data_IF_847748679147
#
_entry.id   IF_847748679147
#
_cell.length_a   1.000
_cell.length_b   1.000
_cell.length_c   1.000
_cell.angle_alpha   90.00
_cell.angle_beta   90.00
_cell.angle_gamma   90.00
#
_symmetry.space_group_name_H-M   'P 1'
#
loop_
_entity.id
_entity.type
_entity.pdbx_description
1 polymer ?
#
# COMPACT_ATOMS: atom_id res chain seq x y z
N UNK A 1 29.30 15.32 34.38
CA UNK A 1 29.00 14.37 33.88
C UNK A 1 29.97 13.33 33.36
N UNK A 2 30.63 12.38 33.93
CA UNK A 2 30.61 11.07 33.54
C UNK A 2 30.32 10.15 33.39
N UNK A 3 29.63 9.69 31.69
CA UNK A 3 28.94 8.92 31.08
C UNK A 3 29.92 7.82 31.14
N UNK A 4 29.57 6.86 32.43
CA UNK A 4 30.34 5.64 32.66
C UNK A 4 30.17 4.96 31.53
N UNK A 5 31.07 4.19 30.39
CA UNK A 5 30.79 3.86 29.58
C UNK A 5 30.60 2.08 29.85
N UNK A 6 29.47 1.60 29.01
CA UNK A 6 28.79 0.83 28.75
C UNK A 6 29.82 -0.56 28.57
N UNK A 7 29.62 -1.71 29.63
CA UNK A 7 30.30 -2.94 28.56
C UNK A 7 29.88 -3.22 27.37
N UNK A 8 31.30 -3.91 26.51
CA UNK A 8 30.61 -4.11 25.11
C UNK A 8 29.91 -4.87 24.89
N UNK A 9 28.88 -4.47 23.83
CA UNK A 9 27.62 -4.67 23.46
C UNK A 9 26.09 -4.31 24.72
N UNK A 10 26.18 -3.31 24.97
CA UNK A 10 25.37 -2.14 25.21
C UNK A 10 25.41 -0.49 25.54
N UNK A 11 24.30 -0.28 25.39
CA UNK A 11 24.29 1.24 25.61
C UNK A 11 23.18 1.83 26.26
N UNK A 12 23.06 3.45 25.85
CA UNK A 12 21.85 4.03 26.68
C UNK A 12 21.93 4.10 28.38
N UNK A 13 21.00 4.80 29.07
CA UNK A 13 20.82 4.82 30.09
C UNK A 13 20.69 3.32 30.87
N UNK A 14 21.94 3.94 32.22
CA UNK A 14 22.14 2.30 33.07
C UNK A 14 23.00 1.29 32.24
N UNK A 15 23.17 1.35 30.71
CA UNK A 15 23.20 0.56 29.80
C UNK A 15 22.56 -0.48 29.78
N UNK A 16 21.26 -0.43 29.77
CA UNK A 16 19.93 -1.06 30.11
C UNK A 16 19.60 -1.88 27.81
N UNK A 17 20.26 -0.87 27.55
CA UNK A 17 19.96 -1.61 26.03
C UNK A 17 21.05 -2.44 25.35
N UNK A 18 20.40 -3.36 24.41
CA UNK A 18 22.07 -4.40 23.81
C UNK A 18 22.14 -3.84 22.54
N UNK A 19 23.47 -4.12 22.24
CA UNK A 19 23.65 -3.71 20.90
C UNK A 19 23.18 -4.82 19.95
N UNK A 20 22.45 -4.35 18.66
CA UNK A 20 22.31 -4.94 17.65
C UNK A 20 23.59 -5.80 16.97
N UNK A 21 23.42 -6.39 16.02
CA UNK A 21 24.59 -7.21 15.36
C UNK A 21 25.45 -6.13 14.13
N UNK A 22 25.95 -5.40 14.84
CA UNK A 22 27.16 -4.58 14.22
C UNK A 22 28.25 -5.77 13.95
N UNK A 23 29.14 -5.23 12.95
CA UNK A 23 30.23 -5.82 12.57
C UNK A 23 31.18 -6.34 13.13
N UNK A 24 31.32 -5.39 14.16
CA UNK A 24 32.21 -5.41 15.34
C UNK A 24 31.58 -4.85 15.93
N UNK A 25 31.09 -5.75 17.64
CA UNK A 25 30.75 -5.07 18.67
C UNK A 25 31.33 -4.16 19.48
N UNK A 26 33.01 -4.05 19.24
CA UNK A 26 33.43 -2.62 19.85
C UNK A 26 33.05 -1.30 19.30
N UNK A 27 32.43 -1.46 17.98
CA UNK A 27 32.02 0.18 17.15
C UNK A 27 30.79 -0.09 17.38
N UNK A 28 29.88 -0.26 18.48
CA UNK A 28 28.62 0.21 18.84
C UNK A 28 28.90 1.19 20.19
N UNK A 29 28.23 2.26 19.53
CA UNK A 29 28.21 3.27 20.23
C UNK A 29 27.56 2.82 21.53
N UNK A 30 28.31 3.40 22.97
CA UNK A 30 27.42 2.89 24.12
C UNK A 30 26.63 4.24 24.45
N UNK A 31 26.79 5.30 23.77
CA UNK A 31 25.33 6.68 23.95
C UNK A 31 24.48 6.49 22.91
N UNK A 32 24.19 5.57 22.12
CA UNK A 32 22.93 5.41 21.27
C UNK A 32 23.04 3.94 20.49
N UNK A 33 23.67 3.32 20.72
CA UNK A 33 23.39 1.83 19.66
C UNK A 33 24.06 2.13 18.36
N UNK A 34 24.67 3.13 17.83
CA UNK A 34 25.08 3.10 16.87
C UNK A 34 26.07 2.12 16.22
N UNK A 35 26.25 1.24 15.03
CA UNK A 35 27.27 0.03 14.86
C UNK A 35 28.14 1.29 13.62
N UNK A 36 29.62 2.05 13.98
CA UNK A 36 30.27 2.57 13.10
C UNK A 36 30.95 2.10 11.93
N UNK A 37 30.85 0.80 11.75
CA UNK A 37 31.23 0.08 10.77
C UNK A 37 30.42 -0.48 10.26
N UNK A 38 29.03 -0.73 10.66
CA UNK A 38 27.97 -1.30 9.65
C UNK A 38 27.55 -2.60 10.40
N UNK A 39 26.62 -3.27 9.14
CA UNK A 39 26.39 -4.60 10.31
C UNK A 39 26.82 -5.68 9.40
N UNK A 40 26.34 -6.76 10.33
CA UNK A 40 26.98 -8.12 9.94
C UNK A 40 25.80 -8.19 8.69
N UNK A 41 26.78 -9.45 8.23
CA UNK A 41 25.98 -10.19 6.91
C UNK A 41 24.55 -10.20 7.27
N UNK A 42 22.97 -9.78 6.57
CA UNK A 42 21.92 -10.49 6.63
C UNK A 42 21.48 -9.47 7.88
N UNK A 43 21.91 -8.13 8.19
CA UNK A 43 21.32 -7.28 9.32
C UNK A 43 21.21 -5.81 8.57
N UNK A 44 20.31 -4.91 8.61
CA UNK A 44 20.52 -3.55 8.38
C UNK A 44 20.09 -2.64 9.53
N UNK A 45 19.74 -1.09 9.01
CA UNK A 45 19.81 0.11 9.94
C UNK A 45 20.58 0.12 10.61
N UNK A 46 20.53 1.67 11.78
CA UNK A 46 21.87 2.04 12.05
C UNK A 46 21.74 1.55 13.64
N UNK A 47 21.09 0.57 14.04
CA UNK A 47 21.36 -0.13 14.94
C UNK A 47 21.66 -1.70 14.58
N UNK A 48 21.80 -1.90 13.29
CA UNK A 48 21.45 -3.35 13.24
C UNK A 48 20.42 -4.37 13.95
N UNK A 49 19.74 -4.01 14.33
CA UNK A 49 18.73 -4.77 14.65
C UNK A 49 17.66 -5.42 13.47
N UNK A 50 17.80 -4.82 12.38
CA UNK A 50 16.75 -5.42 11.33
C UNK A 50 17.20 -6.92 10.43
N UNK A 51 16.52 -7.56 10.44
CA UNK A 51 17.36 -8.85 9.32
C UNK A 51 16.54 -8.96 7.64
N UNK A 52 17.80 -8.97 7.36
CA UNK A 52 17.48 -8.68 5.97
C UNK A 52 17.34 -9.92 5.58
N UNK A 53 16.15 -10.92 6.10
CA UNK A 53 15.21 -12.33 5.77
C UNK A 53 14.90 -11.92 4.48
N UNK A 54 15.56 -11.58 3.34
CA UNK A 54 14.60 -10.81 2.26
C UNK A 54 14.14 -9.87 2.36
N UNK A 55 14.37 -8.47 1.91
CA UNK A 55 13.87 -7.20 1.99
C UNK A 55 13.23 -7.20 0.79
N UNK A 56 12.20 -8.11 0.81
CA UNK A 56 10.44 -7.72 0.01
C UNK A 56 9.79 -7.46 0.88
N UNK A 57 10.22 -6.35 1.42
CA UNK A 57 9.32 -4.89 2.44
C UNK A 57 9.72 -3.96 2.19
N UNK A 58 10.08 -3.84 0.65
CA UNK A 58 10.00 -2.70 0.02
C UNK A 58 10.17 -2.32 -1.02
N UNK A 59 9.52 -3.54 -1.76
CA UNK A 59 8.51 -3.23 -2.96
C UNK A 59 6.88 -2.61 -2.48
N UNK A 60 7.02 -1.45 -2.51
CA UNK A 60 5.92 -0.73 -2.56
C UNK A 60 5.90 -0.80 -4.08
N UNK A 61 6.57 -1.71 -4.94
CA UNK A 61 5.88 -1.58 -6.43
C UNK A 61 6.44 -3.13 -7.16
N UNK A 62 5.15 -4.06 -7.21
CA UNK A 62 4.71 -4.73 -8.28
C UNK A 62 5.97 -5.82 -8.97
N UNK A 63 5.91 -7.50 -7.57
CA UNK A 63 6.49 -7.66 -8.17
C UNK A 63 5.75 -9.22 -7.91
N UNK A 64 4.39 -9.09 -7.61
CA UNK A 64 3.48 -10.39 -7.91
C UNK A 64 2.89 -10.16 -8.97
N UNK A 65 2.39 -8.84 -9.84
CA UNK A 65 1.90 -8.85 -10.86
C UNK A 65 2.04 -9.44 -12.24
N UNK A 66 2.97 -10.31 -11.94
CA UNK A 66 3.78 -11.18 -13.76
C UNK A 66 4.04 -12.09 -13.13
N UNK A 67 3.25 -13.29 -12.34
CA UNK A 67 3.51 -14.84 -12.67
C UNK A 67 2.71 -15.01 -12.05
N UNK A 68 1.19 -14.93 -12.61
CA UNK A 68 0.10 -15.39 -11.62
C UNK A 68 -1.67 -14.59 -12.17
N UNK A 69 -1.76 -14.95 -13.69
CA UNK A 69 -2.86 -13.90 -13.93
C UNK A 69 -4.23 -14.67 -13.57
N UNK A 70 -4.21 -14.36 -12.18
CA UNK A 70 -5.86 -14.64 -11.67
C UNK A 70 -6.84 -14.66 -12.88
N UNK A 71 -7.26 -16.19 -12.92
CA UNK A 71 -8.49 -16.38 -13.75
C UNK A 71 -9.86 -15.15 -13.48
N UNK A 72 -9.79 -14.74 -12.11
CA UNK A 72 -10.73 -13.75 -11.14
C UNK A 72 -10.40 -12.71 -11.88
N UNK A 73 -9.59 -11.51 -12.32
CA UNK A 73 -9.22 -10.43 -12.55
C UNK A 73 -9.67 -10.41 -14.28
N UNK A 74 -9.91 -11.37 -15.12
CA UNK A 74 -10.42 -11.28 -15.91
C UNK A 74 -12.36 -12.28 -16.07
N UNK A 75 -12.78 -12.77 -15.17
CA UNK A 75 -14.11 -12.75 -14.32
C UNK A 75 -14.48 -11.34 -14.58
N UNK A 76 -13.75 -10.58 -13.34
CA UNK A 76 -14.22 -9.74 -13.00
C UNK A 76 -14.39 -8.05 -14.51
N UNK A 77 -13.78 -7.92 -15.16
CA UNK A 77 -13.52 -7.53 -15.92
C UNK A 77 -14.80 -7.57 -17.00
N UNK A 78 -15.09 -9.04 -17.48
CA UNK A 78 -15.81 -9.14 -18.17
C UNK A 78 -17.09 -9.31 -17.48
N UNK A 79 -17.37 -9.71 -16.42
CA UNK A 79 -19.20 -9.19 -15.64
C UNK A 79 -19.17 -7.71 -15.73
N UNK A 80 -18.14 -6.83 -15.62
CA UNK A 80 -18.20 -5.34 -15.28
C UNK A 80 -18.47 -4.70 -16.65
N UNK A 81 -18.03 -5.21 -17.88
CA UNK A 81 -18.34 -4.87 -19.22
C UNK A 81 -20.03 -5.12 -19.77
N UNK A 82 -19.72 -6.60 -19.27
CA UNK A 82 -21.64 -6.92 -19.31
C UNK A 82 -22.47 -6.40 -18.67
N UNK A 83 -22.00 -5.65 -17.21
CA UNK A 83 -23.15 -4.68 -16.40
C UNK A 83 -23.55 -3.56 -17.12
N UNK A 84 -21.89 -2.90 -17.58
CA UNK A 84 -21.73 -1.82 -18.69
C UNK A 84 -22.91 -1.68 -19.66
N UNK A 85 -22.52 -2.70 -20.68
CA UNK A 85 -24.12 -3.07 -21.84
C UNK A 85 -24.86 -2.81 -21.42
N UNK A 86 -25.15 -3.71 -20.28
CA UNK A 86 -26.62 -3.88 -19.47
C UNK A 86 -27.30 -2.91 -19.21
N UNK A 87 -26.30 -1.88 -18.62
CA UNK A 87 -26.96 -0.75 -18.12
C UNK A 87 -26.74 0.68 -19.29
N UNK A 88 -26.00 0.35 -20.43
CA UNK A 88 -26.24 1.69 -21.27
C UNK A 88 -27.27 0.96 -21.97
N UNK A 89 -27.76 -0.27 -22.37
CA UNK A 89 -28.99 -0.55 -22.94
C UNK A 89 -30.32 -0.39 -22.42
N UNK A 90 -29.92 -0.73 -20.95
CA UNK A 90 -31.25 -0.17 -20.20
C UNK A 90 -31.78 1.17 -19.96
N UNK A 91 -30.53 2.47 -19.83
CA UNK A 91 -30.33 3.80 -20.07
C UNK A 91 -31.11 3.95 -21.62
N UNK A 92 -30.44 3.46 -22.60
CA UNK A 92 -30.76 3.70 -23.98
C UNK A 92 -32.32 3.41 -24.03
N UNK A 93 -32.85 2.35 -23.21
CA UNK A 93 -34.61 2.16 -23.14
C UNK A 93 -35.35 3.39 -22.61
N UNK A 94 -34.11 3.62 -21.22
CA UNK A 94 -35.05 4.63 -20.41
C UNK A 94 -35.57 5.77 -21.07
N UNK A 95 -33.94 6.34 -21.98
CA UNK A 95 -34.03 7.65 -22.60
C UNK A 95 -34.96 7.34 -23.40
N UNK A 96 -35.30 6.13 -24.36
CA UNK A 96 -36.15 6.64 -25.10
C UNK A 96 -38.09 6.82 -24.80
N UNK A 97 -38.16 6.05 -23.53
CA UNK A 97 -38.92 5.95 -22.68
C UNK A 97 -39.50 7.67 -22.09
N UNK A 98 -38.41 8.40 -22.02
CA UNK A 98 -38.32 10.16 -20.96
C UNK A 98 -38.72 10.76 -22.32
N UNK A 99 -38.12 10.97 -23.20
CA UNK A 99 -38.85 11.56 -24.62
C UNK A 99 -40.36 11.39 -25.22
N UNK A 100 -40.37 9.70 -25.30
CA UNK A 100 -41.95 9.50 -25.47
C UNK A 100 -42.85 10.19 -24.20
N UNK A 101 -42.27 10.51 -22.88
CA UNK A 101 -42.90 11.32 -21.81
C UNK A 101 -43.21 12.65 -22.05
N UNK A 102 -42.17 13.08 -22.34
CA UNK A 102 -41.55 14.78 -22.17
C UNK A 102 -42.28 14.79 -23.29
N UNK A 103 -42.72 14.45 -24.52
CA UNK A 103 -43.64 14.93 -25.62
C UNK A 103 -45.17 14.71 -25.65
N UNK A 104 -45.39 13.75 -25.07
CA UNK A 104 -47.25 14.15 -24.13
C UNK A 104 -47.26 15.05 -23.35
N UNK A 105 -46.24 15.63 -22.46
CA UNK A 105 -46.29 16.98 -21.18
C UNK A 105 -46.57 17.94 -22.60
N UNK A 106 -45.46 18.26 -23.17
CA UNK A 106 -45.92 19.35 -24.29
C UNK A 106 -47.30 19.16 -24.69
N UNK A 107 -47.95 18.17 -25.32
CA UNK A 107 -49.03 18.17 -26.27
C UNK A 107 -50.33 18.81 -24.57
N UNK A 108 -49.82 17.83 -23.19
CA UNK A 108 -50.76 18.60 -22.67
C UNK A 108 -50.71 20.06 -22.29
N UNK A 109 -49.99 20.40 -22.20
CA UNK A 109 -49.75 21.89 -22.34
C UNK A 109 -49.96 22.89 -23.32
N UNK A 110 -50.11 22.57 -24.38
CA UNK A 110 -50.65 23.40 -25.68
C UNK A 110 -52.45 22.89 -25.80
N UNK A 111 -53.08 22.36 -24.79
CA UNK A 111 -54.69 21.69 -24.89
C UNK A 111 -54.92 22.96 -23.58
N UNK A 112 -53.95 23.38 -22.72
CA UNK A 112 -54.33 23.78 -21.67
C UNK A 112 -54.31 25.61 -21.62
N UNK A 113 -54.53 25.70 -22.28
CA UNK A 113 -54.38 27.15 -23.55
C UNK A 113 -55.29 27.48 -24.58
N UNK A 114 -56.14 27.26 -24.43
CA UNK A 114 -57.43 27.40 -24.94
C UNK A 114 -58.55 27.02 -23.68
#
# INVERSE_FOLDING_TARGET
MCKIQCITGSYGVDCNETCGHCRDVNQCLYSNGLCLDGCKAGYTGSLCKILLANATSSQSLQQNLINGESVATAVILLVAIVVLILYKRSRSKKLEIRHLQDNMADQSNHQTVL
#
